data_IF_939939833884
#
_entry.id   IF_939939833884
#
_cell.length_a   1.000
_cell.length_b   1.000
_cell.length_c   1.000
_cell.angle_alpha   90.00
_cell.angle_beta   90.00
_cell.angle_gamma   90.00
#
_symmetry.space_group_name_H-M   'P 1'
#
loop_
_entity.id
_entity.type
_entity.pdbx_description
1 polymer ?
#
# COMPACT_ATOMS: atom_id res chain seq x y z
N UNK A 1 20.98 -13.57 -1.97
CA UNK A 1 20.53 -12.83 -3.63
C UNK A 1 21.06 -11.26 -3.50
N UNK A 2 21.13 -11.08 -5.18
CA UNK A 2 21.92 -9.72 -5.50
C UNK A 2 21.04 -8.19 -4.88
N UNK A 3 19.91 -8.42 -4.42
CA UNK A 3 19.03 -7.96 -4.02
C UNK A 3 18.98 -7.27 -2.33
N UNK A 4 19.33 -8.80 -1.70
CA UNK A 4 19.69 -9.15 -0.09
C UNK A 4 21.00 -8.11 -0.14
N UNK A 5 21.67 -8.18 -0.90
CA UNK A 5 23.20 -7.88 -0.52
C UNK A 5 23.30 -6.02 -0.22
N UNK A 6 22.54 -5.92 -1.77
CA UNK A 6 22.27 -4.19 -1.89
C UNK A 6 21.33 -3.58 -0.28
N UNK A 7 19.96 -3.85 -0.02
CA UNK A 7 20.06 -3.82 0.96
C UNK A 7 20.70 -3.85 2.29
N UNK A 8 21.67 -5.24 2.66
CA UNK A 8 22.25 -5.17 4.19
C UNK A 8 23.35 -4.20 3.83
N UNK A 9 23.94 -4.04 2.78
CA UNK A 9 24.89 -3.14 2.48
C UNK A 9 24.47 -1.29 2.37
N UNK A 10 22.95 -1.48 2.08
CA UNK A 10 22.55 0.14 2.66
C UNK A 10 23.33 1.11 1.21
N UNK A 11 23.91 0.66 -0.05
CA UNK A 11 24.76 0.90 -0.96
C UNK A 11 23.83 1.57 -2.13
N UNK A 12 23.13 2.17 -2.05
CA UNK A 12 21.82 3.23 -3.04
C UNK A 12 22.43 3.84 -3.81
N UNK A 13 23.15 3.32 -4.58
CA UNK A 13 23.75 3.72 -6.13
C UNK A 13 22.04 3.85 -7.00
N UNK A 14 22.68 4.60 -8.14
CA UNK A 14 21.16 4.71 -9.43
C UNK A 14 20.91 3.22 -9.54
N UNK A 15 22.20 2.39 -9.91
CA UNK A 15 22.36 1.08 -10.78
C UNK A 15 21.21 -0.02 -10.00
N UNK A 16 21.74 0.00 -8.63
CA UNK A 16 21.13 -0.59 -7.13
C UNK A 16 19.69 -0.23 -6.94
N UNK A 17 19.34 0.95 -7.02
CA UNK A 17 17.84 1.22 -7.47
C UNK A 17 16.74 0.77 -8.34
N UNK A 18 17.54 1.15 -9.63
CA UNK A 18 17.12 0.85 -10.80
C UNK A 18 16.90 -0.94 -10.58
N UNK A 19 17.74 -1.53 -10.25
CA UNK A 19 17.69 -3.14 -9.83
C UNK A 19 16.64 -3.24 -8.83
N UNK A 20 16.49 -2.90 -8.34
CA UNK A 20 15.48 -3.41 -7.11
C UNK A 20 14.12 -3.08 -7.80
N UNK A 21 13.87 -2.14 -8.13
CA UNK A 21 12.85 -1.01 -8.56
C UNK A 21 12.22 -1.93 -9.98
N UNK A 22 13.03 -2.42 -10.96
CA UNK A 22 12.59 -3.76 -12.09
C UNK A 22 12.14 -5.23 -11.25
N UNK A 23 13.35 -5.22 -9.85
CA UNK A 23 12.60 -6.73 -9.19
C UNK A 23 11.29 -6.51 -8.98
N UNK A 24 11.61 -5.66 -7.83
CA UNK A 24 9.49 -5.01 -7.63
C UNK A 24 8.57 -5.11 -8.55
N UNK A 25 8.83 -4.93 -9.82
CA UNK A 25 8.02 -4.54 -11.40
C UNK A 25 7.54 -5.98 -11.53
N UNK A 26 8.69 -6.86 -11.78
CA UNK A 26 8.95 -8.32 -12.48
C UNK A 26 7.99 -8.96 -11.42
N UNK A 27 8.42 -8.93 -10.01
CA UNK A 27 7.18 -9.83 -8.94
C UNK A 27 5.61 -9.19 -9.05
N UNK A 28 5.35 -8.52 -9.64
CA UNK A 28 3.92 -8.01 -9.62
C UNK A 28 4.06 -7.45 -8.23
N UNK A 29 4.99 -7.35 -7.59
CA UNK A 29 4.73 -6.51 -6.23
C UNK A 29 3.91 -5.53 -6.06
N UNK A 30 3.71 -4.22 -6.52
CA UNK A 30 2.91 -3.01 -6.54
C UNK A 30 1.75 -3.33 -7.14
N UNK A 31 0.95 -4.44 -7.87
CA UNK A 31 -0.16 -4.71 -8.00
C UNK A 31 -0.72 -5.72 -6.92
N UNK A 32 -0.11 -6.54 -5.99
CA UNK A 32 0.06 -7.55 -5.01
C UNK A 32 -0.14 -6.61 -3.69
N UNK A 33 0.39 -5.42 -3.45
CA UNK A 33 0.26 -4.17 -2.31
C UNK A 33 -0.70 -3.40 -2.73
N UNK A 34 -1.30 -3.22 -3.88
CA UNK A 34 -2.74 -2.33 -4.62
C UNK A 34 -3.71 -3.18 -3.72
N UNK A 35 -3.62 -4.31 -4.37
CA UNK A 35 -4.74 -5.67 -3.75
C UNK A 35 -4.92 -5.68 -2.43
N UNK A 36 -3.91 -6.21 -1.75
CA UNK A 36 -4.37 -6.25 -0.60
C UNK A 36 -4.65 -4.66 0.53
N UNK A 37 -4.11 -3.67 -0.08
CA UNK A 37 -4.36 -1.86 0.87
C UNK A 37 -5.59 -1.88 0.38
N UNK A 38 -6.41 -2.59 -0.59
CA UNK A 38 -7.91 -2.39 -1.46
C UNK A 38 -8.97 -3.09 -0.25
N UNK A 39 -8.22 -4.44 -0.12
CA UNK A 39 -8.88 -5.39 0.54
C UNK A 39 -8.71 -4.96 2.09
N UNK A 40 -8.35 -4.68 2.38
CA UNK A 40 -8.27 -3.70 3.94
C UNK A 40 -9.16 -2.63 4.39
N UNK A 41 -8.97 -1.44 3.43
CA UNK A 41 -9.68 -0.61 3.08
C UNK A 41 -10.94 -0.70 3.09
N UNK A 42 -11.50 -1.74 2.47
CA UNK A 42 -12.89 -2.24 1.95
C UNK A 42 -13.43 -2.85 3.27
N UNK A 43 -12.36 -4.04 4.06
CA UNK A 43 -12.87 -4.50 5.16
C UNK A 43 -12.93 -3.30 6.18
N UNK A 44 -11.97 -2.14 6.40
CA UNK A 44 -12.67 -1.21 7.35
C UNK A 44 -13.73 -0.39 7.45
N UNK A 45 -14.26 -0.19 5.92
CA UNK A 45 -15.41 -0.06 5.68
C UNK A 45 -16.36 -0.44 6.08
N UNK A 46 -16.41 -1.76 5.75
CA UNK A 46 -17.89 -2.87 6.15
C UNK A 46 -17.60 -2.68 7.77
N UNK A 47 -16.69 -2.47 8.70
CA UNK A 47 -16.70 -2.88 9.86
C UNK A 47 -17.42 -1.43 10.36
N UNK A 48 -17.11 -0.46 10.16
CA UNK A 48 -17.11 1.33 10.23
C UNK A 48 -19.03 1.09 10.28
N UNK A 49 -19.55 0.58 9.23
CA UNK A 49 -20.83 0.40 8.56
C UNK A 49 -21.59 0.60 9.55
N UNK A 50 -21.74 -0.53 11.10
CA UNK A 50 -21.90 -0.54 11.89
C UNK A 50 -21.99 0.52 13.46
N UNK A 51 -21.15 1.24 12.75
CA UNK A 51 -21.18 2.33 14.22
C UNK A 51 -22.37 3.18 13.82
N UNK A 52 -23.12 3.80 15.04
CA UNK A 52 -23.90 4.88 15.46
C UNK A 52 -23.65 6.11 14.00
N UNK A 53 -24.37 6.70 13.62
CA UNK A 53 -24.31 7.96 12.86
C UNK A 53 -23.86 9.31 13.68
N UNK A 54 -22.47 9.32 13.38
CA UNK A 54 -21.68 10.88 14.23
C UNK A 54 -20.65 11.29 13.03
N UNK A 55 -20.65 12.50 13.19
CA UNK A 55 -19.44 13.11 12.59
C UNK A 55 -18.22 12.32 12.75
N UNK A 56 -17.66 11.65 13.68
CA UNK A 56 -16.74 10.81 13.92
C UNK A 56 -16.66 9.65 12.58
N UNK A 57 -17.88 9.03 12.70
CA UNK A 57 -17.94 7.64 11.62
C UNK A 57 -17.78 8.55 10.16
N UNK A 58 -18.44 9.57 10.18
CA UNK A 58 -18.30 10.14 8.49
C UNK A 58 -16.65 10.86 8.22
N UNK A 59 -15.80 11.41 9.18
CA UNK A 59 -14.69 11.63 9.32
C UNK A 59 -13.64 10.05 8.90
N UNK A 60 -14.18 9.01 9.36
CA UNK A 60 -13.55 7.56 9.30
C UNK A 60 -13.98 7.63 8.04
N UNK A 61 -15.13 7.63 7.02
CA UNK A 61 -15.35 7.16 6.09
C UNK A 61 -14.80 7.76 4.87
N UNK A 62 -14.86 9.13 4.99
CA UNK A 62 -13.59 9.85 3.74
C UNK A 62 -12.33 9.87 4.12
N UNK A 63 -11.76 9.29 5.07
CA UNK A 63 -10.64 8.71 5.80
C UNK A 63 -10.28 7.44 4.66
N UNK A 64 -11.20 7.27 4.62
CA UNK A 64 -10.80 5.67 3.99
C UNK A 64 -10.88 5.87 2.20
N UNK A 65 -12.09 6.37 1.78
CA UNK A 65 -11.87 6.46 0.84
C UNK A 65 -11.11 7.45 -0.01
N UNK A 66 -10.80 8.73 0.82
CA UNK A 66 -9.53 9.49 0.42
C UNK A 66 -8.35 8.31 0.43
N UNK A 67 -8.10 7.42 1.13
CA UNK A 67 -7.05 6.52 0.94
C UNK A 67 -7.25 5.57 -0.46
N UNK A 68 -8.49 4.92 -0.63
CA UNK A 68 -9.21 4.03 -1.75
C UNK A 68 -8.21 5.07 -3.41
N UNK A 69 -8.64 6.30 -3.31
CA UNK A 69 -8.53 7.05 -4.09
C UNK A 69 -7.28 7.37 -4.59
N UNK A 70 -6.31 7.31 -3.76
CA UNK A 70 -4.84 7.39 -3.93
C UNK A 70 -3.85 6.24 -4.56
N UNK A 71 -4.90 5.27 -4.05
CA UNK A 71 -4.39 3.32 -4.49
C UNK A 71 -4.36 3.40 -5.72
N UNK A 72 -5.79 3.55 -6.51
CA UNK A 72 -6.73 2.98 -7.61
C UNK A 72 -6.08 4.35 -8.61
#
# INVERSE_FOLDING_TARGET
MKAETILKTRKFDRKSLNFLYNLIVQEGALDKAKKEAEKYSKKALNNIKHLKNSEYKIALQYLLIGNLTRIN
#
